data_IF_891863132645
#
_entry.id   IF_891863132645
#
_cell.length_a   1.000
_cell.length_b   1.000
_cell.length_c   1.000
_cell.angle_alpha   90.00
_cell.angle_beta   90.00
_cell.angle_gamma   90.00
#
_symmetry.space_group_name_H-M   'P 1'
#
loop_
_entity.id
_entity.type
_entity.pdbx_description
1 polymer ?
#
# COMPACT_ATOMS: atom_id res chain seq x y z
N UNK A 1 -1.76 -11.15 1.70
CA UNK A 1 -2.89 -9.86 2.36
C UNK A 1 -3.23 -8.76 1.18
N UNK A 2 -4.60 -7.85 1.50
CA UNK A 2 -4.94 -7.13 0.43
C UNK A 2 -4.76 -5.71 1.11
N UNK A 3 -4.32 -4.57 0.61
CA UNK A 3 -3.74 -3.12 0.49
C UNK A 3 -4.94 -2.25 0.24
N UNK A 4 -5.30 -1.62 0.80
CA UNK A 4 -6.29 -0.71 0.20
C UNK A 4 -5.82 0.50 0.71
N UNK A 5 -5.44 1.81 -0.52
CA UNK A 5 -5.19 2.98 -0.50
C UNK A 5 -6.53 4.10 -0.55
N UNK A 6 -6.59 4.74 0.12
CA UNK A 6 -8.30 5.66 0.06
C UNK A 6 -7.29 7.12 -0.16
N UNK A 7 -8.38 7.97 -1.22
CA UNK A 7 -8.41 8.88 -1.05
C UNK A 7 -7.10 9.69 -1.69
N UNK A 8 -6.30 8.90 -2.26
CA UNK A 8 -5.21 9.27 -3.36
C UNK A 8 -5.68 9.94 -4.66
N UNK A 9 -4.53 10.55 -5.29
CA UNK A 9 -4.69 11.41 -6.09
C UNK A 9 -4.05 10.75 -7.62
N UNK A 10 -4.54 10.98 -8.52
CA UNK A 10 -4.39 10.50 -9.96
C UNK A 10 -2.84 10.06 -9.91
N UNK A 11 -1.82 10.86 -9.26
CA UNK A 11 -0.19 10.85 -9.75
C UNK A 11 0.47 9.87 -8.96
N UNK A 12 -0.22 9.83 -7.58
CA UNK A 12 -0.21 8.47 -6.87
C UNK A 12 -0.52 7.50 -7.27
N UNK A 13 -2.04 6.74 -7.74
CA UNK A 13 -2.43 6.02 -8.66
C UNK A 13 -1.80 5.43 -9.75
N UNK A 14 -1.43 6.61 -10.65
CA UNK A 14 -0.23 5.79 -11.75
C UNK A 14 0.73 5.41 -11.20
N UNK A 15 2.11 5.89 -10.40
CA UNK A 15 2.62 5.19 -9.61
C UNK A 15 2.59 3.65 -9.09
N UNK A 16 1.77 4.33 -8.33
CA UNK A 16 1.13 2.12 -7.90
C UNK A 16 0.64 1.34 -8.61
N UNK A 17 0.52 1.96 -9.78
CA UNK A 17 0.18 1.09 -11.23
C UNK A 17 1.03 0.64 -11.68
N UNK A 18 1.97 1.50 -11.65
CA UNK A 18 3.31 0.84 -12.87
C UNK A 18 3.86 -0.14 -12.97
N UNK A 19 4.11 -0.88 -13.76
CA UNK A 19 5.24 -2.48 -13.55
C UNK A 19 6.35 -2.01 -12.71
N UNK A 20 7.01 -2.56 -11.69
CA UNK A 20 8.39 -2.10 -10.83
C UNK A 20 8.79 -3.32 -10.99
N UNK A 21 10.24 -3.38 -10.28
CA UNK A 21 11.17 -4.12 -10.40
C UNK A 21 10.82 -4.26 -8.79
N UNK A 22 10.48 -5.24 -8.18
CA UNK A 22 9.91 -6.07 -7.07
C UNK A 22 11.71 -6.19 -5.96
N UNK A 23 11.62 -6.47 -4.88
CA UNK A 23 12.55 -6.89 -3.95
C UNK A 23 12.27 -8.09 -4.00
N UNK A 24 13.14 -9.30 -3.99
CA UNK A 24 13.15 -10.64 -3.48
C UNK A 24 11.69 -11.18 -3.01
N UNK A 25 11.58 -12.40 -3.03
CA UNK A 25 10.29 -12.58 -1.80
C UNK A 25 9.21 -11.84 -1.64
N UNK A 26 8.51 -10.40 -2.81
CA UNK A 26 7.75 -9.90 -2.77
C UNK A 26 7.09 -9.94 -3.75
N UNK A 27 5.62 -9.62 -4.20
CA UNK A 27 4.86 -9.41 -5.13
C UNK A 27 3.71 -8.22 -5.21
N UNK A 28 3.87 -7.36 -5.62
CA UNK A 28 2.35 -6.11 -5.64
C UNK A 28 2.35 -5.94 -6.62
N UNK A 29 0.60 -5.97 -6.44
CA UNK A 29 -0.22 -6.18 -7.80
C UNK A 29 -1.67 -5.47 -7.43
N UNK A 30 -1.80 -4.47 -8.28
CA UNK A 30 -3.24 -3.64 -8.35
C UNK A 30 -3.74 -4.54 -8.80
N UNK A 31 -5.09 -4.50 -7.76
CA UNK A 31 -6.31 -5.03 -8.21
C UNK A 31 -8.03 -4.49 -8.86
N UNK A 32 -8.33 -3.74 -8.09
CA UNK A 32 -9.12 -2.62 -8.40
C UNK A 32 -8.54 -1.37 -7.97
N UNK A 33 -9.39 -0.59 -9.00
CA UNK A 33 -9.37 1.06 -8.84
C UNK A 33 -10.80 1.96 -8.94
N UNK A 34 -11.10 2.48 -8.09
CA UNK A 34 -12.46 3.66 -7.91
C UNK A 34 -12.19 5.15 -7.94
N UNK A 35 -12.93 5.32 -8.61
CA UNK A 35 -12.94 7.31 -8.29
C UNK A 35 -14.00 7.00 -6.81
N UNK A 36 -13.63 8.25 -5.96
CA UNK A 36 -14.43 7.96 -4.85
C UNK A 36 -15.27 9.28 -5.09
N UNK A 37 -17.02 9.37 -4.60
CA UNK A 37 -17.75 9.76 -5.00
C UNK A 37 -17.63 11.23 -4.32
N UNK A 38 -16.91 11.39 -3.37
CA UNK A 38 -17.13 12.97 -2.36
C UNK A 38 -15.64 13.50 -2.53
N UNK A 39 -14.79 12.94 -3.45
CA UNK A 39 -13.21 13.34 -3.31
C UNK A 39 -13.44 13.56 -4.95
N UNK A 40 -13.43 14.61 -5.57
CA UNK A 40 -13.42 15.49 -6.70
C UNK A 40 -11.55 14.88 -7.16
N UNK A 41 -11.60 14.27 -8.35
CA UNK A 41 -10.14 14.03 -8.13
C UNK A 41 -9.30 13.02 -7.57
N UNK A 42 -10.53 12.03 -6.27
CA UNK A 42 -9.69 11.29 -5.45
C UNK A 42 -9.77 10.12 -6.26
N UNK A 43 -8.80 8.88 -5.57
CA UNK A 43 -9.22 7.37 -6.00
C UNK A 43 -9.03 6.28 -4.70
N UNK A 44 -9.86 5.59 -5.12
CA UNK A 44 -9.42 4.12 -3.84
C UNK A 44 -9.08 3.33 -5.39
N UNK A 45 -7.46 2.76 -4.23
CA UNK A 45 -6.78 1.56 -5.15
C UNK A 45 -6.58 0.55 -4.15
N UNK A 46 -7.24 -0.61 -4.78
CA UNK A 46 -6.98 -1.88 -3.97
C UNK A 46 -5.84 -2.95 -4.65
N UNK A 47 -4.86 -3.15 -3.73
CA UNK A 47 -3.68 -4.05 -4.13
C UNK A 47 -3.60 -5.38 -3.35
N UNK A 48 -3.25 -6.20 -3.99
CA UNK A 48 -2.23 -7.33 -3.15
C UNK A 48 -0.86 -7.42 -2.96
N UNK A 49 -0.54 -7.33 -1.71
CA UNK A 49 0.65 -7.31 -1.32
C UNK A 49 0.86 -9.40 -1.06
N UNK A 50 2.19 -9.71 -1.90
CA UNK A 50 2.71 -11.41 -1.24
C UNK A 50 3.91 -11.21 -0.94
N UNK A 51 4.12 -11.78 0.14
CA UNK A 51 5.25 -11.88 0.92
C UNK A 51 5.99 -13.15 1.07
N UNK A 52 6.98 -13.81 0.62
CA UNK A 52 7.46 -14.92 1.19
C UNK A 52 7.62 -14.90 2.41
N UNK A 53 8.13 -16.26 3.22
CA UNK A 53 8.14 -16.31 4.73
C UNK A 53 9.83 -15.83 5.36
N UNK A 54 10.68 -15.37 4.00
CA UNK A 54 11.77 -15.18 4.14
C UNK A 54 12.08 -13.61 4.13
N UNK A 55 11.21 -12.76 3.98
CA UNK A 55 10.62 -11.27 3.40
C UNK A 55 10.20 -10.70 4.34
N UNK A 56 10.58 -9.52 4.49
CA UNK A 56 10.02 -8.92 5.96
C UNK A 56 9.24 -7.82 5.36
N UNK A 57 8.20 -7.20 6.53
CA UNK A 57 7.23 -6.90 6.22
C UNK A 57 7.91 -5.01 6.54
N UNK A 58 8.65 -4.85 7.09
CA UNK A 58 9.75 -3.59 6.93
C UNK A 58 10.16 -3.45 5.61
N UNK A 59 10.86 -4.38 5.02
CA UNK A 59 11.84 -3.71 3.68
C UNK A 59 10.46 -3.61 2.67
N UNK A 60 9.46 -4.62 2.40
CA UNK A 60 8.56 -4.20 1.72
C UNK A 60 7.51 -2.81 2.01
N UNK A 61 7.73 -2.41 3.08
CA UNK A 61 6.71 -1.39 3.51
C UNK A 61 7.86 0.19 3.32
N UNK A 62 9.75 -0.03 3.11
CA UNK A 62 10.36 0.68 3.15
C UNK A 62 9.88 0.99 1.16
N UNK A 63 9.94 -0.19 0.44
CA UNK A 63 9.89 -0.31 -1.13
C UNK A 63 8.63 0.37 -1.45
N UNK A 64 7.61 0.44 -0.72
CA UNK A 64 6.48 1.34 -0.95
C UNK A 64 6.09 2.11 -0.73
N UNK A 65 6.99 2.71 0.41
CA UNK A 65 7.01 4.22 1.01
C UNK A 65 7.49 5.15 -0.08
N UNK A 66 8.83 4.31 -0.31
CA UNK A 66 9.99 5.36 -1.44
C UNK A 66 9.06 6.03 -2.73
N UNK A 67 7.73 5.58 -3.06
CA UNK A 67 7.49 6.05 -3.83
C UNK A 67 6.31 7.11 -4.02
N UNK A 68 5.34 6.81 -2.44
CA UNK A 68 4.19 7.76 -2.45
C UNK A 68 4.54 8.69 -0.78
N UNK A 69 5.56 8.91 -0.81
CA UNK A 69 5.97 9.57 0.75
C UNK A 69 5.66 10.55 0.44
N UNK A 70 5.54 11.41 -1.18
CA UNK A 70 5.74 12.90 -1.24
C UNK A 70 4.06 13.43 -1.07
N UNK A 71 3.17 12.08 -1.02
CA UNK A 71 1.84 12.17 -0.79
C UNK A 71 1.18 12.14 0.61
N UNK A 72 2.32 11.68 1.19
CA UNK A 72 2.14 11.68 2.66
C UNK A 72 1.78 12.65 3.47
N UNK A 73 0.67 12.56 4.60
CA UNK A 73 0.44 11.23 5.31
C UNK A 73 -1.12 10.30 4.18
N UNK A 74 -1.05 9.47 4.19
CA UNK A 74 -2.08 8.54 3.81
C UNK A 74 -2.83 7.86 4.56
N UNK A 75 -4.41 7.80 4.19
CA UNK A 75 -4.78 6.74 4.43
C UNK A 75 -5.32 5.18 4.01
N UNK A 76 -4.50 4.43 4.59
CA UNK A 76 -4.37 3.05 4.36
C UNK A 76 -5.25 1.71 5.16
N UNK A 77 -5.98 1.04 4.49
CA UNK A 77 -6.27 -0.35 5.19
C UNK A 77 -5.56 -1.65 4.87
N UNK A 78 -5.33 -2.44 5.40
CA UNK A 78 -3.95 -3.41 5.40
C UNK A 78 -4.83 -4.94 6.55
N UNK A 79 -5.27 -5.86 5.78
CA UNK A 79 -6.29 -6.29 6.59
C UNK A 79 -7.21 -5.59 7.12
N UNK A 80 -7.83 -6.05 8.33
CA UNK A 80 -9.27 -5.14 9.01
C UNK A 80 -8.66 -3.72 9.71
N UNK A 81 -6.81 -3.51 9.73
CA UNK A 81 -6.39 -2.38 10.15
C UNK A 81 -6.40 -1.00 9.33
N UNK A 82 -6.93 -0.02 9.54
CA UNK A 82 -7.17 1.10 9.12
C UNK A 82 -6.18 2.17 9.57
N UNK A 83 -5.51 2.60 9.16
CA UNK A 83 -5.08 3.53 9.84
C UNK A 83 -4.28 5.08 8.73
N UNK A 84 -4.12 6.00 9.65
CA UNK A 84 -3.29 6.92 9.08
C UNK A 84 -1.81 6.95 8.62
N UNK A 85 -1.15 6.77 7.92
CA UNK A 85 0.39 6.38 8.05
C UNK A 85 1.12 7.94 7.36
N UNK A 86 2.19 8.32 8.11
CA UNK A 86 2.80 9.50 7.84
C UNK A 86 4.39 8.93 7.57
N UNK A 87 4.93 7.63 7.72
CA UNK A 87 5.90 7.24 7.47
C UNK A 87 5.95 5.45 7.22
N UNK A 88 7.22 5.03 7.05
CA UNK A 88 7.62 3.41 6.30
C UNK A 88 7.31 2.61 7.75
N UNK A 89 7.65 2.87 9.19
CA UNK A 89 7.53 1.95 10.19
C UNK A 89 6.31 2.44 10.10
N UNK A 90 5.51 2.76 10.36
CA UNK A 90 3.76 2.33 10.27
C UNK A 90 3.15 1.61 9.58
N UNK A 91 3.08 1.87 8.07
CA UNK A 91 3.15 0.42 7.10
C UNK A 91 3.61 -0.57 7.19
N UNK A 92 5.23 -0.70 7.62
CA UNK A 92 5.62 -2.11 8.41
C UNK A 92 4.58 -2.53 9.29
N UNK A 93 4.52 -1.85 10.42
CA UNK A 93 3.31 -2.48 11.24
C UNK A 93 2.54 -2.96 10.51
N UNK A 94 1.63 -2.24 9.90
CA UNK A 94 0.69 -2.79 10.16
C UNK A 94 0.59 -3.90 8.73
N UNK A 95 1.62 -4.13 7.75
CA UNK A 95 1.90 -5.06 6.96
C UNK A 95 2.53 -6.18 8.05
N UNK A 96 3.16 -6.31 9.26
CA UNK A 96 3.31 -7.36 10.05
C UNK A 96 1.98 -7.75 11.20
N UNK A 97 1.10 -6.65 10.95
CA UNK A 97 0.30 -7.42 12.00
C UNK A 97 -0.65 -7.58 11.24
N UNK A 98 -0.99 -7.40 9.70
CA UNK A 98 -1.71 -8.30 8.49
C UNK A 98 -1.15 -10.02 8.56
N UNK A 99 -0.21 -10.08 8.35
CA UNK A 99 0.41 -11.69 8.34
C UNK A 99 0.88 -12.17 9.76
N UNK A 100 0.48 -11.52 11.27
CA UNK A 100 0.36 -12.32 12.06
C UNK A 100 -0.91 -12.94 12.24
N UNK A 101 -2.38 -12.55 11.55
CA UNK A 101 -3.68 -12.76 11.52
C UNK A 101 -3.92 -13.36 10.18
N UNK A 102 -3.10 -13.69 9.66
CA UNK A 102 -3.78 -14.63 8.40
C UNK A 102 -3.13 -15.83 8.59
#
# INVERSE_FOLDING_TARGET
MLIVFEAIDAEVAALLRAPMRMPGGMAFQPVDMQAELDGAGTFRLTASLVLTDEAKGSEAAHWLWDRIEDAAPLILQVGDQRARVGAPDALAWLIDKARSED
#
